data_IF_055850528412
#
_entry.id   IF_055850528412
#
_cell.length_a   1.000
_cell.length_b   1.000
_cell.length_c   1.000
_cell.angle_alpha   90.00
_cell.angle_beta   90.00
_cell.angle_gamma   90.00
#
_symmetry.space_group_name_H-M   'P 1'
#
loop_
_entity.id
_entity.type
_entity.pdbx_description
1 polymer ?
#
# COMPACT_ATOMS: atom_id res chain seq x y z
N UNK A 1 39.92 22.07 -8.27
CA UNK A 1 40.42 21.22 -6.96
C UNK A 1 41.43 21.65 -6.87
N UNK A 2 42.39 20.27 -7.19
CA UNK A 2 44.37 20.69 -7.61
C UNK A 2 44.63 21.59 -7.80
N UNK A 3 44.25 22.47 -9.04
CA UNK A 3 44.89 23.73 -9.57
C UNK A 3 44.51 24.78 -8.90
N UNK A 4 44.11 24.90 -7.15
CA UNK A 4 43.85 25.96 -6.42
C UNK A 4 44.65 25.92 -5.20
N UNK A 5 44.89 24.68 -5.02
CA UNK A 5 46.06 24.35 -4.28
C UNK A 5 47.01 24.48 -4.53
N UNK A 6 47.56 24.21 -5.98
CA UNK A 6 49.17 24.59 -6.93
C UNK A 6 48.80 26.04 -6.69
N UNK A 7 48.19 27.22 -6.43
CA UNK A 7 47.80 28.28 -6.53
C UNK A 7 48.04 29.10 -5.32
N UNK A 8 48.06 28.38 -4.22
CA UNK A 8 48.44 28.98 -3.20
C UNK A 8 47.04 30.30 -2.62
N UNK A 9 45.72 30.21 -3.38
CA UNK A 9 44.78 30.80 -2.92
C UNK A 9 44.36 30.42 -2.18
N UNK A 10 43.43 31.03 -0.65
CA UNK A 10 42.31 30.53 0.26
C UNK A 10 41.53 29.90 -0.36
N UNK A 11 41.31 28.54 -0.07
CA UNK A 11 40.16 27.77 0.00
C UNK A 11 38.44 28.00 0.11
N UNK A 12 38.06 28.59 -0.56
CA UNK A 12 36.90 28.84 -0.29
C UNK A 12 35.80 28.03 -1.54
N UNK A 13 34.63 27.33 -0.41
CA UNK A 13 34.22 26.38 -1.38
C UNK A 13 32.81 27.47 -2.41
N UNK A 14 32.59 28.68 -1.80
CA UNK A 14 31.77 29.54 -2.69
C UNK A 14 32.20 29.83 -3.73
N UNK A 15 33.50 30.25 -4.31
CA UNK A 15 34.22 30.62 -5.38
C UNK A 15 34.17 28.95 -6.45
N UNK A 16 34.08 27.94 -5.80
CA UNK A 16 34.02 26.91 -6.69
C UNK A 16 32.83 26.68 -6.94
N UNK A 17 31.85 26.55 -6.11
CA UNK A 17 30.39 26.00 -6.81
C UNK A 17 29.22 27.11 -7.17
N UNK A 18 29.27 26.53 -9.02
CA UNK A 18 28.27 27.33 -9.69
C UNK A 18 26.85 27.14 -9.62
N UNK A 19 26.39 27.54 -9.09
CA UNK A 19 25.04 28.03 -8.64
C UNK A 19 24.15 27.86 -9.69
N UNK A 20 24.14 28.03 -10.87
CA UNK A 20 23.79 28.01 -12.07
C UNK A 20 23.16 26.48 -12.66
N UNK A 21 24.50 25.74 -12.20
CA UNK A 21 24.37 24.29 -12.63
C UNK A 21 23.11 23.71 -12.03
N UNK A 22 22.91 23.64 -10.88
CA UNK A 22 22.49 23.34 -10.29
C UNK A 22 20.93 23.35 -10.81
N UNK A 23 20.32 24.82 -10.63
CA UNK A 23 19.04 25.68 -11.37
C UNK A 23 18.50 25.09 -12.79
N UNK A 24 19.98 25.82 -13.75
CA UNK A 24 19.47 25.30 -15.03
C UNK A 24 19.14 23.84 -15.48
N UNK A 25 20.03 22.65 -14.50
CA UNK A 25 20.03 21.56 -14.81
C UNK A 25 18.71 20.96 -14.57
N UNK A 26 17.99 21.37 -13.38
CA UNK A 26 16.68 21.06 -12.51
C UNK A 26 15.51 21.61 -13.85
N UNK A 27 15.51 23.37 -13.85
CA UNK A 27 14.56 23.66 -14.64
C UNK A 27 14.21 22.40 -16.09
N UNK A 28 15.35 22.54 -16.99
CA UNK A 28 15.66 21.53 -18.04
C UNK A 28 15.32 20.28 -18.01
N UNK A 29 15.33 19.92 -16.86
CA UNK A 29 15.00 18.46 -16.72
C UNK A 29 13.46 18.30 -16.43
N UNK A 30 12.99 19.72 -15.48
CA UNK A 30 11.81 19.01 -15.17
C UNK A 30 10.81 20.37 -16.80
N UNK A 31 11.48 20.53 -17.59
CA UNK A 31 10.35 21.03 -18.62
C UNK A 31 10.76 20.57 -19.63
N UNK A 32 11.91 19.84 -19.84
CA UNK A 32 11.63 18.80 -20.85
C UNK A 32 11.49 17.35 -20.39
N UNK A 33 11.19 16.86 -19.47
CA UNK A 33 11.01 15.92 -18.98
C UNK A 33 12.19 14.38 -19.21
N UNK A 34 13.48 15.09 -19.79
CA UNK A 34 14.63 14.07 -20.04
C UNK A 34 15.71 14.01 -18.52
N UNK A 35 15.64 13.42 -17.93
CA UNK A 35 16.75 12.88 -16.40
C UNK A 35 17.57 12.50 -17.40
N UNK A 36 18.72 13.37 -17.35
CA UNK A 36 20.13 12.89 -17.83
C UNK A 36 20.97 14.19 -18.14
N UNK A 37 22.12 13.79 -18.31
CA UNK A 37 22.82 14.83 -19.36
C UNK A 37 22.58 15.57 -20.54
N UNK A 38 22.28 16.39 -20.88
CA UNK A 38 21.76 17.18 -21.53
C UNK A 38 22.77 17.20 -22.95
N UNK A 39 24.47 16.37 -22.91
CA UNK A 39 25.24 16.99 -23.56
C UNK A 39 25.24 15.38 -24.11
N UNK A 40 24.30 14.10 -23.26
CA UNK A 40 24.19 13.00 -23.88
C UNK A 40 22.71 12.52 -23.70
N UNK A 41 21.85 12.92 -24.50
CA UNK A 41 20.43 12.66 -25.13
C UNK A 41 19.93 11.77 -24.83
N UNK A 42 20.77 10.63 -25.79
CA UNK A 42 20.34 8.96 -26.29
C UNK A 42 20.34 8.21 -25.03
N UNK A 43 21.18 9.13 -23.40
CA UNK A 43 20.78 7.56 -22.50
C UNK A 43 20.04 8.79 -21.53
N UNK A 44 18.77 9.61 -21.40
CA UNK A 44 18.38 10.41 -21.08
C UNK A 44 16.95 9.52 -20.75
N UNK A 45 16.63 9.41 -19.51
CA UNK A 45 14.82 8.97 -19.47
C UNK A 45 14.08 9.90 -20.04
N UNK A 46 13.40 9.72 -20.95
CA UNK A 46 12.72 10.93 -21.19
C UNK A 46 11.09 10.59 -20.92
N UNK A 47 10.41 11.34 -20.65
CA UNK A 47 8.69 11.13 -20.17
C UNK A 47 8.45 11.19 -18.55
N UNK A 48 9.13 11.54 -17.86
CA UNK A 48 9.47 11.76 -16.56
C UNK A 48 8.54 12.70 -15.45
N UNK A 49 8.76 13.83 -16.71
CA UNK A 49 7.55 14.89 -16.60
C UNK A 49 7.00 15.39 -17.58
N UNK A 50 5.79 15.64 -17.30
CA UNK A 50 4.85 16.34 -18.62
C UNK A 50 4.16 17.23 -18.30
N UNK A 51 3.55 17.78 -19.32
CA UNK A 51 2.53 18.96 -19.19
C UNK A 51 1.38 18.72 -18.72
N UNK A 52 0.80 19.37 -17.31
CA UNK A 52 -0.22 18.79 -16.89
C UNK A 52 -1.40 19.06 -17.86
N UNK A 53 -2.32 17.86 -18.49
CA UNK A 53 -3.68 18.43 -18.96
C UNK A 53 -4.63 18.75 -18.09
N UNK A 54 -5.54 19.55 -18.80
CA UNK A 54 -6.21 20.74 -18.09
C UNK A 54 -8.07 20.80 -18.82
N UNK A 55 -8.01 19.73 -19.89
CA UNK A 55 -9.33 19.72 -20.43
C UNK A 55 -10.68 20.06 -19.85
N UNK A 56 -10.47 18.89 -18.66
CA UNK A 56 -11.17 18.48 -17.48
C UNK A 56 -10.90 18.60 -16.35
N UNK A 57 -11.45 19.03 -15.42
CA UNK A 57 -10.87 18.91 -13.92
C UNK A 57 -11.14 17.35 -13.56
N UNK A 58 -11.26 16.49 -13.85
CA UNK A 58 -11.55 15.09 -13.63
C UNK A 58 -10.67 14.66 -14.66
N UNK A 59 -10.08 14.85 -15.88
CA UNK A 59 -8.85 14.38 -16.28
C UNK A 59 -7.50 15.51 -15.70
N UNK A 60 -7.65 16.73 -15.05
CA UNK A 60 -6.50 16.87 -14.08
C UNK A 60 -6.15 16.23 -13.33
N UNK A 61 -7.44 15.64 -12.92
CA UNK A 61 -6.88 14.96 -11.22
C UNK A 61 -6.37 13.65 -11.99
N UNK A 62 -6.99 12.44 -12.95
CA UNK A 62 -6.85 11.41 -13.64
C UNK A 62 -5.14 11.70 -14.00
N UNK A 63 -5.01 12.85 -14.64
CA UNK A 63 -3.63 12.48 -15.23
C UNK A 63 -2.52 13.01 -13.92
N UNK A 64 -2.88 13.28 -13.25
CA UNK A 64 -1.86 13.09 -11.20
C UNK A 64 -1.54 11.74 -11.24
N UNK A 65 -2.71 11.11 -11.01
CA UNK A 65 -2.53 9.85 -10.64
C UNK A 65 -2.33 8.16 -11.81
N UNK A 66 -1.87 8.94 -12.58
CA UNK A 66 -0.98 7.98 -13.52
C UNK A 66 0.42 7.52 -13.57
N UNK A 67 0.65 6.58 -13.70
CA UNK A 67 1.70 5.90 -13.78
C UNK A 67 1.95 5.28 -14.97
N UNK A 68 3.46 5.52 -15.47
CA UNK A 68 4.39 4.58 -16.56
C UNK A 68 5.09 4.41 -16.48
N UNK A 69 4.93 2.65 -17.46
CA UNK A 69 5.75 1.67 -17.10
C UNK A 69 6.77 1.99 -17.96
N UNK A 70 8.32 1.64 -17.76
CA UNK A 70 9.17 2.32 -18.56
C UNK A 70 9.56 1.32 -19.55
N UNK A 71 9.10 1.35 -20.42
CA UNK A 71 9.21 -0.10 -21.75
C UNK A 71 8.95 0.62 -22.82
N UNK A 72 9.89 0.38 -24.21
CA UNK A 72 9.33 1.03 -25.36
C UNK A 72 8.36 0.78 -25.90
N UNK A 73 7.32 1.61 -26.72
CA UNK A 73 5.76 1.80 -26.91
C UNK A 73 6.18 0.90 -28.10
N UNK A 74 7.17 0.52 -28.79
CA UNK A 74 7.54 -0.07 -30.16
C UNK A 74 7.60 -1.65 -30.14
N UNK A 75 7.21 -2.37 -28.27
CA UNK A 75 6.87 -3.53 -28.31
C UNK A 75 5.57 -3.80 -28.42
N UNK A 76 5.40 -5.16 -29.51
CA UNK A 76 4.07 -5.83 -28.67
C UNK A 76 4.05 -7.01 -28.03
N UNK A 77 4.61 -6.52 -27.30
CA UNK A 77 4.61 -7.63 -25.59
C UNK A 77 2.99 -7.79 -25.41
N UNK A 78 2.75 -8.75 -25.06
CA UNK A 78 1.30 -8.69 -24.27
C UNK A 78 1.51 -8.73 -23.00
N UNK A 79 2.40 -9.14 -22.42
CA UNK A 79 2.53 -9.99 -20.72
C UNK A 79 2.68 -8.63 -20.07
N UNK A 80 3.33 -7.10 -20.12
CA UNK A 80 2.98 -6.17 -19.37
C UNK A 80 1.73 -5.75 -19.25
N UNK A 81 1.13 -5.51 -20.42
CA UNK A 81 -0.13 -4.91 -20.87
C UNK A 81 -1.39 -5.60 -20.40
N UNK A 82 -1.45 -7.01 -20.53
CA UNK A 82 -2.78 -7.41 -19.75
C UNK A 82 -2.70 -7.00 -18.18
N UNK A 83 -3.82 -7.39 -17.93
CA UNK A 83 -4.74 -6.82 -16.74
C UNK A 83 -4.15 -8.17 -15.83
N UNK A 84 -3.65 -8.12 -14.93
CA UNK A 84 -2.80 -9.23 -13.94
C UNK A 84 -4.13 -9.05 -12.51
N UNK A 85 -3.99 -10.32 -11.97
CA UNK A 85 -5.17 -10.39 -11.03
C UNK A 85 -4.64 -9.37 -9.31
N UNK A 86 -3.32 -9.17 -9.17
CA UNK A 86 -2.68 -8.76 -8.60
C UNK A 86 -2.66 -6.91 -8.53
N UNK A 87 -3.52 -6.60 -9.67
CA UNK A 87 -3.89 -4.93 -9.76
C UNK A 87 -4.98 -4.48 -9.19
N UNK A 88 -5.47 -5.93 -8.79
CA UNK A 88 -6.94 -5.78 -7.87
C UNK A 88 -7.22 -4.81 -6.82
N UNK A 89 -8.08 -3.47 -6.82
CA UNK A 89 -7.72 -2.72 -5.91
C UNK A 89 -6.63 -1.67 -5.38
N UNK A 90 -5.42 -1.81 -6.48
CA UNK A 90 -4.44 -0.86 -6.56
C UNK A 90 -4.70 -0.54 -8.27
N UNK A 91 -4.74 -0.29 -8.60
CA UNK A 91 -4.74 0.05 -10.23
C UNK A 91 -6.35 0.13 -10.87
N UNK A 92 -6.75 0.95 -11.33
CA UNK A 92 -8.11 1.21 -12.22
C UNK A 92 -7.68 0.04 -13.51
N UNK A 93 -8.80 -1.28 -13.44
CA UNK A 93 -8.84 -2.16 -14.41
C UNK A 93 -9.27 -1.52 -16.00
N UNK A 94 -10.11 -0.36 -15.76
CA UNK A 94 -10.59 0.14 -17.24
C UNK A 94 -9.55 1.53 -17.82
N UNK A 95 -9.54 1.77 -16.88
CA UNK A 95 -8.41 3.49 -17.08
C UNK A 95 -7.28 3.30 -17.69
N UNK A 96 -7.39 3.13 -18.79
CA UNK A 96 -5.90 3.15 -19.53
C UNK A 96 -6.23 3.84 -21.12
N UNK A 97 -4.94 4.55 -21.75
CA UNK A 97 -5.29 4.57 -22.96
C UNK A 97 -5.14 3.59 -23.94
N UNK A 98 -6.18 4.06 -25.32
CA UNK A 98 -5.80 3.19 -26.20
C UNK A 98 -4.69 2.90 -27.37
N UNK A 99 -4.38 1.99 -27.89
CA UNK A 99 -3.37 1.91 -28.99
C UNK A 99 -2.03 1.79 -28.12
N UNK A 100 -0.80 2.18 -28.61
CA UNK A 100 0.13 1.79 -28.49
C UNK A 100 0.50 1.77 -26.68
N UNK A 101 0.05 2.39 -25.98
CA UNK A 101 -0.12 3.07 -24.80
C UNK A 101 -0.71 2.13 -23.40
N UNK A 102 -1.82 1.10 -24.26
CA UNK A 102 -2.55 -0.11 -23.27
C UNK A 102 -1.65 -0.91 -22.73
N UNK A 103 -2.38 -0.33 -21.48
CA UNK A 103 -1.64 -1.29 -20.58
C UNK A 103 0.11 -0.80 -19.96
N UNK A 104 0.18 -0.40 -20.40
CA UNK A 104 1.22 0.57 -19.88
C UNK A 104 1.63 1.56 -19.04
N UNK A 105 0.25 2.30 -19.62
CA UNK A 105 -0.23 3.85 -19.27
C UNK A 105 -0.87 3.19 -17.44
N UNK A 106 -1.25 3.58 -16.32
CA UNK A 106 -2.26 2.96 -15.47
C UNK A 106 -2.43 3.98 -14.89
N UNK A 107 -3.28 3.96 -14.26
CA UNK A 107 -4.16 4.86 -13.18
C UNK A 107 -4.10 4.28 -11.85
N UNK A 108 -4.12 4.78 -11.02
CA UNK A 108 -3.81 4.15 -9.39
C UNK A 108 -5.77 4.37 -8.89
N UNK A 109 -6.23 3.43 -8.23
CA UNK A 109 -7.59 3.45 -7.75
C UNK A 109 -7.53 4.42 -7.05
N UNK A 110 -9.28 4.69 -6.85
CA UNK A 110 -9.44 5.79 -5.69
C UNK A 110 -8.77 5.53 -4.34
N UNK A 111 -8.83 4.43 -3.58
CA UNK A 111 -8.44 4.47 -2.48
C UNK A 111 -6.58 3.77 -2.39
N UNK A 112 -5.77 3.63 -3.51
CA UNK A 112 -4.48 3.26 -3.61
C UNK A 112 -4.12 4.52 -3.15
N UNK A 113 -3.09 3.73 -1.93
CA UNK A 113 -1.84 4.79 -1.35
C UNK A 113 -0.73 4.65 -1.72
N UNK A 114 0.15 5.08 -2.26
CA UNK A 114 2.37 5.31 -2.57
C UNK A 114 2.58 5.11 -0.89
N UNK A 115 3.35 4.07 -0.28
CA UNK A 115 4.15 4.30 0.96
C UNK A 115 5.40 5.42 0.19
N UNK A 116 5.37 5.83 1.20
CA UNK A 116 6.39 7.25 1.78
C UNK A 116 7.83 6.39 1.91
N UNK A 117 7.81 5.56 2.59
CA UNK A 117 8.82 5.15 3.44
C UNK A 117 9.16 5.68 4.61
N UNK A 118 9.24 4.46 5.68
CA UNK A 118 9.52 4.74 6.96
C UNK A 118 11.28 5.59 7.07
N UNK A 119 11.80 6.36 8.16
CA UNK A 119 12.68 6.86 8.62
C UNK A 119 13.53 5.39 8.69
N UNK A 120 14.98 5.99 8.11
CA UNK A 120 16.73 4.77 8.43
C UNK A 120 16.18 4.22 9.62
N UNK A 121 16.03 4.85 10.70
CA UNK A 121 16.00 4.97 12.36
C UNK A 121 15.16 3.30 12.58
N UNK A 122 14.05 3.48 11.95
CA UNK A 122 13.09 2.74 12.33
C UNK A 122 13.56 0.78 11.67
N UNK A 123 14.43 0.51 10.77
CA UNK A 123 14.72 -0.53 10.61
C UNK A 123 15.51 -0.75 11.72
N UNK A 124 16.30 -0.20 12.22
CA UNK A 124 16.94 -0.44 13.35
C UNK A 124 16.41 -0.56 14.48
N UNK A 125 15.15 0.13 15.01
CA UNK A 125 14.15 -0.09 15.91
C UNK A 125 13.73 -1.53 15.60
N UNK A 126 13.11 -1.85 14.61
CA UNK A 126 12.45 -2.87 14.55
C UNK A 126 13.32 -4.35 14.86
N UNK A 127 14.65 -4.15 14.30
CA UNK A 127 15.24 -5.53 14.75
C UNK A 127 15.84 -5.23 16.20
N UNK A 128 16.06 -4.06 17.26
CA UNK A 128 15.95 -4.26 18.51
C UNK A 128 15.29 -4.48 19.11
N UNK A 129 14.05 -4.13 18.89
CA UNK A 129 13.04 -5.09 19.50
C UNK A 129 12.44 -6.18 18.98
N UNK A 130 12.72 -6.64 18.18
CA UNK A 130 12.87 -8.33 18.11
C UNK A 130 13.81 -9.27 18.58
N UNK A 131 14.90 -8.52 18.93
CA UNK A 131 16.34 -9.06 19.46
C UNK A 131 16.36 -9.50 20.70
N UNK A 132 15.52 -8.53 21.70
CA UNK A 132 14.64 -8.04 22.83
C UNK A 132 13.29 -9.22 22.89
N UNK A 133 12.86 -10.07 21.93
CA UNK A 133 12.15 -11.14 22.16
C UNK A 133 12.28 -12.06 21.30
N UNK A 134 13.89 -12.25 21.81
CA UNK A 134 14.11 -14.13 21.25
C UNK A 134 14.45 -14.31 19.98
N UNK A 135 14.47 -13.31 19.10
CA UNK A 135 15.26 -13.37 17.71
C UNK A 135 16.61 -13.44 17.69
N UNK A 136 17.54 -14.75 17.37
CA UNK A 136 18.41 -14.74 17.34
C UNK A 136 19.20 -14.38 16.03
N UNK A 137 20.26 -13.10 15.97
CA UNK A 137 21.39 -12.55 15.17
C UNK A 137 21.65 -13.76 13.86
N UNK A 138 21.67 -13.55 12.93
CA UNK A 138 22.27 -14.03 11.94
C UNK A 138 23.67 -14.47 12.39
N UNK A 139 24.59 -14.00 12.35
CA UNK A 139 25.76 -13.78 13.55
C UNK A 139 25.97 -15.24 14.49
N UNK A 140 25.05 -15.53 14.86
CA UNK A 140 25.05 -16.03 15.48
C UNK A 140 24.09 -17.26 15.78
N UNK A 141 23.42 -17.57 14.64
CA UNK A 141 22.65 -18.51 14.19
C UNK A 141 23.45 -20.00 13.88
N UNK A 142 23.25 -21.15 14.29
CA UNK A 142 23.72 -22.09 13.85
C UNK A 142 22.13 -23.08 13.00
N UNK A 143 22.92 -23.02 11.42
CA UNK A 143 21.72 -24.09 10.90
C UNK A 143 21.81 -25.20 11.73
N UNK A 144 22.67 -26.02 12.06
CA UNK A 144 22.41 -27.37 13.08
C UNK A 144 21.44 -27.79 14.15
N UNK A 145 21.45 -26.77 14.96
CA UNK A 145 20.76 -26.26 15.99
C UNK A 145 19.16 -26.12 16.05
N UNK A 146 19.02 -25.47 15.13
CA UNK A 146 17.56 -25.31 14.52
C UNK A 146 17.41 -25.12 13.22
N UNK A 147 17.07 -26.56 12.36
CA UNK A 147 16.83 -26.09 11.00
C UNK A 147 15.23 -25.65 10.56
N UNK A 148 14.47 -25.63 11.80
CA UNK A 148 12.74 -25.56 11.37
C UNK A 148 12.83 -23.92 11.93
N UNK A 149 13.81 -23.20 12.20
CA UNK A 149 13.55 -21.95 12.56
C UNK A 149 13.26 -20.68 10.92
N UNK A 150 12.13 -19.96 11.58
CA UNK A 150 12.23 -19.09 10.75
C UNK A 150 13.11 -17.65 10.15
N UNK A 151 13.14 -17.42 9.20
CA UNK A 151 14.12 -16.41 8.49
C UNK A 151 13.54 -14.87 8.76
N UNK A 152 13.76 -13.98 9.51
CA UNK A 152 13.58 -13.19 9.27
C UNK A 152 14.33 -12.11 8.23
N UNK A 153 13.55 -11.54 7.64
CA UNK A 153 14.16 -10.37 6.61
C UNK A 153 13.71 -8.52 6.81
N UNK A 154 14.33 -7.90 6.92
CA UNK A 154 13.91 -6.65 7.08
C UNK A 154 14.58 -5.64 5.45
N UNK A 155 13.29 -5.40 4.39
CA UNK A 155 14.07 -4.65 3.13
C UNK A 155 14.63 -5.47 2.23
N UNK A 156 14.53 -7.02 2.57
CA UNK A 156 15.39 -8.06 2.00
C UNK A 156 16.30 -8.66 2.54
N UNK A 157 17.55 -7.48 3.25
CA UNK A 157 18.36 -8.12 4.01
C UNK A 157 18.01 -9.59 5.62
N UNK A 158 18.40 -10.51 5.04
CA UNK A 158 18.55 -11.06 6.17
C UNK A 158 19.18 -11.03 7.56
N UNK A 159 18.28 -10.88 8.83
CA UNK A 159 18.89 -10.53 9.89
C UNK A 159 19.18 -11.39 10.71
N UNK A 160 18.56 -12.21 10.68
CA UNK A 160 18.13 -13.26 11.92
C UNK A 160 17.26 -13.79 11.40
N UNK A 161 16.99 -15.50 13.17
CA UNK A 161 16.28 -16.24 12.95
C UNK A 161 15.64 -15.93 14.23
N UNK A 162 13.99 -16.60 14.05
CA UNK A 162 13.34 -17.27 15.13
C UNK A 162 12.29 -18.11 15.14
N UNK A 163 11.95 -19.06 16.31
CA UNK A 163 11.84 -20.37 16.63
C UNK A 163 10.70 -20.22 16.45
N UNK A 164 9.79 -19.19 16.98
CA UNK A 164 8.47 -19.25 17.15
C UNK A 164 8.15 -18.13 16.43
N UNK A 165 7.80 -18.03 15.13
CA UNK A 165 7.17 -17.05 15.05
C UNK A 165 5.43 -16.65 14.71
N UNK A 166 5.07 -17.74 15.41
CA UNK A 166 3.55 -18.27 15.41
C UNK A 166 3.14 -16.76 16.42
N UNK A 167 3.96 -16.73 17.29
CA UNK A 167 4.02 -15.30 18.46
C UNK A 167 4.31 -14.36 17.95
N UNK A 168 5.56 -14.21 17.05
CA UNK A 168 5.85 -12.97 16.50
C UNK A 168 5.40 -12.29 16.00
N UNK A 169 4.75 -13.01 14.52
CA UNK A 169 4.25 -12.22 13.63
C UNK A 169 3.10 -11.31 14.07
N UNK A 170 2.06 -11.97 14.63
CA UNK A 170 0.83 -11.36 14.68
C UNK A 170 1.17 -10.09 16.03
N UNK A 171 2.00 -10.59 16.93
CA UNK A 171 2.89 -9.66 17.78
C UNK A 171 3.61 -7.89 17.12
N UNK A 172 3.79 -8.14 16.29
CA UNK A 172 4.56 -6.75 15.35
C UNK A 172 3.39 -6.44 14.67
N UNK A 173 2.68 -7.31 14.01
CA UNK A 173 1.40 -6.92 13.49
C UNK A 173 0.56 -6.02 14.04
N UNK A 174 0.41 -6.39 15.23
CA UNK A 174 -0.33 -5.02 16.03
C UNK A 174 0.32 -3.74 16.54
N UNK A 175 1.33 -3.80 16.51
CA UNK A 175 2.16 -2.26 17.02
C UNK A 175 2.38 -1.36 15.63
N UNK A 176 1.74 -1.80 14.62
CA UNK A 176 1.18 -0.81 13.23
C UNK A 176 0.20 -0.52 13.47
N UNK A 177 0.44 0.53 13.33
CA UNK A 177 -0.49 2.19 13.48
C UNK A 177 -0.44 2.52 15.01
N UNK A 178 0.39 1.58 15.84
CA UNK A 178 0.52 2.53 17.34
C UNK A 178 1.92 3.04 17.37
N UNK A 179 2.74 2.15 17.48
CA UNK A 179 4.49 2.09 17.38
C UNK A 179 5.18 2.50 15.82
N UNK A 180 4.31 1.31 15.27
CA UNK A 180 5.32 1.02 13.73
C UNK A 180 4.20 1.98 12.98
N UNK A 181 5.29 2.37 11.75
CA UNK A 181 4.15 3.37 10.58
C UNK A 181 3.23 2.06 9.75
N UNK A 182 1.72 2.81 9.74
CA UNK A 182 0.78 1.97 9.43
C UNK A 182 1.51 1.33 8.15
N UNK A 183 2.18 2.20 6.95
CA UNK A 183 2.68 2.06 5.88
C UNK A 183 3.94 0.56 5.58
N UNK A 184 3.95 0.42 6.58
CA UNK A 184 4.96 -1.09 6.68
C UNK A 184 4.39 -2.19 6.35
N UNK A 185 4.66 -2.85 5.49
CA UNK A 185 4.12 -4.41 5.32
C UNK A 185 5.30 -5.42 5.92
N UNK A 186 4.59 -6.23 6.23
CA UNK A 186 4.31 -7.67 7.32
C UNK A 186 3.78 -9.03 6.80
N UNK A 187 4.72 -9.81 6.09
CA UNK A 187 4.48 -10.83 5.57
C UNK A 187 4.76 -12.42 6.54
N UNK A 188 4.06 -12.85 6.57
CA UNK A 188 4.19 -14.46 7.24
C UNK A 188 4.54 -15.34 6.25
N UNK A 189 5.13 -15.86 5.16
CA UNK A 189 5.25 -17.29 4.43
C UNK A 189 5.79 -18.05 5.67
N UNK A 190 4.63 -19.52 5.03
CA UNK A 190 4.57 -20.52 6.17
C UNK A 190 5.34 -21.39 5.37
N UNK A 191 4.94 -21.48 4.48
CA UNK A 191 5.99 -22.39 3.51
C UNK A 191 7.36 -22.79 3.24
N UNK A 192 7.81 -20.91 3.09
CA UNK A 192 8.97 -20.90 2.81
C UNK A 192 9.83 -20.61 4.14
N UNK A 193 9.31 -20.61 5.23
CA UNK A 193 9.52 -20.34 6.96
C UNK A 193 9.97 -18.91 6.62
N UNK A 194 9.30 -17.64 6.59
CA UNK A 194 10.27 -16.24 5.73
C UNK A 194 9.16 -15.50 6.23
N UNK A 195 9.33 -14.70 7.79
CA UNK A 195 8.62 -13.24 7.91
C UNK A 195 9.83 -12.11 7.30
N UNK A 196 8.82 -11.72 6.26
CA UNK A 196 9.44 -10.34 5.64
C UNK A 196 8.95 -8.77 5.59
N UNK A 197 9.71 -8.27 6.30
CA UNK A 197 9.38 -6.73 6.94
C UNK A 197 10.08 -5.88 5.60
N UNK A 198 8.88 -4.90 4.73
CA UNK A 198 9.02 -3.57 4.31
C UNK A 198 8.89 -2.46 4.42
N UNK A 199 9.78 -1.89 4.91
CA UNK A 199 9.69 -0.37 5.29
C UNK A 199 9.92 0.83 4.04
N UNK A 200 10.74 0.39 2.70
CA UNK A 200 10.83 0.90 1.29
C UNK A 200 9.36 1.56 1.03
N UNK A 201 10.02 2.72 0.58
CA UNK A 201 8.91 3.52 -0.25
C UNK A 201 8.76 2.96 -1.81
N UNK A 202 8.17 3.49 -2.25
CA UNK A 202 6.92 3.29 -3.42
C UNK A 202 6.01 1.92 -3.69
N UNK A 203 6.12 1.40 -2.58
CA UNK A 203 4.88 0.46 -2.89
C UNK A 203 3.46 0.82 -2.62
N UNK A 204 2.62 0.51 -3.33
CA UNK A 204 1.49 0.55 -3.35
C UNK A 204 0.20 -0.42 -2.58
N UNK A 205 -0.22 0.15 -1.77
CA UNK A 205 -1.28 -0.44 -0.86
C UNK A 205 -2.96 -0.01 -0.92
N UNK A 206 -3.69 -0.31 -0.41
CA UNK A 206 -5.32 -0.16 -0.13
C UNK A 206 -5.60 -0.50 1.25
N UNK A 207 -6.39 0.08 1.67
CA UNK A 207 -6.51 0.11 3.03
C UNK A 207 -7.93 -0.99 3.07
N UNK A 208 -8.24 -1.88 3.85
CA UNK A 208 -9.34 -2.96 3.89
C UNK A 208 -9.77 -2.79 5.93
N UNK A 209 -10.85 -3.15 5.64
CA UNK A 209 -11.39 -3.14 7.20
C UNK A 209 -10.33 -4.60 7.99
N UNK A 210 -9.92 -4.58 9.13
CA UNK A 210 -9.87 -5.87 9.87
C UNK A 210 -10.73 -6.30 10.01
N UNK A 211 -10.51 -7.97 10.44
CA UNK A 211 -11.30 -8.90 11.11
C UNK A 211 -10.43 -9.27 12.46
N UNK A 212 -11.31 -8.96 13.15
CA UNK A 212 -10.38 -9.78 14.85
C UNK A 212 -10.20 -11.33 14.72
N UNK A 213 -9.55 -11.45 14.93
CA UNK A 213 -9.11 -13.39 14.72
C UNK A 213 -8.35 -13.30 15.97
N UNK A 214 -8.44 -12.99 16.53
CA UNK A 214 -7.82 -13.08 18.23
C UNK A 214 -8.68 -14.53 19.06
N UNK A 215 -7.80 -15.53 19.43
CA UNK A 215 -8.48 -16.28 20.37
C UNK A 215 -9.17 -15.56 21.24
N UNK A 216 -8.71 -15.09 21.83
CA UNK A 216 -9.23 -14.30 23.35
C UNK A 216 -10.26 -13.37 23.45
N UNK A 217 -10.50 -12.73 22.33
CA UNK A 217 -11.44 -11.82 21.81
C UNK A 217 -12.70 -12.14 21.84
N UNK A 218 -13.85 -11.77 22.41
CA UNK A 218 -15.26 -12.09 22.27
C UNK A 218 -15.50 -11.70 21.22
N UNK A 219 -14.76 -10.54 20.40
CA UNK A 219 -15.69 -10.03 18.83
C UNK A 219 -14.76 -11.25 17.78
N UNK A 220 -14.23 -12.33 17.95
CA UNK A 220 -13.70 -13.61 17.08
C UNK A 220 -14.16 -13.41 16.19
N UNK A 221 -13.60 -13.31 14.66
CA UNK A 221 -14.55 -13.44 13.64
C UNK A 221 -15.18 -12.21 12.89
N UNK A 222 -15.36 -11.07 13.63
CA UNK A 222 -16.32 -10.05 13.13
C UNK A 222 -14.96 -9.10 12.80
N UNK A 223 -15.70 -7.91 12.24
CA UNK A 223 -14.81 -6.93 11.92
C UNK A 223 -14.38 -5.85 13.25
N UNK A 224 -13.14 -5.19 13.52
CA UNK A 224 -12.93 -4.37 14.41
C UNK A 224 -13.83 -2.99 14.42
N UNK A 225 -14.15 -2.84 13.39
CA UNK A 225 -15.24 -1.89 13.11
C UNK A 225 -16.05 -1.52 13.70
N UNK A 226 -16.09 -1.38 14.82
CA UNK A 226 -17.48 -1.16 15.79
C UNK A 226 -18.60 0.27 15.47
N UNK A 227 -19.79 -0.22 15.81
CA UNK A 227 -20.89 1.79 15.22
C UNK A 227 -20.21 2.86 16.27
N UNK A 228 -19.62 2.34 17.27
CA UNK A 228 -18.86 3.64 18.09
C UNK A 228 -18.34 4.23 17.35
N UNK A 229 -17.12 3.48 16.66
CA UNK A 229 -15.97 4.66 15.72
C UNK A 229 -16.81 5.06 14.40
N UNK A 230 -17.85 4.79 14.13
CA UNK A 230 -19.29 5.61 12.72
C UNK A 230 -19.61 6.88 13.31
N UNK A 231 -19.76 6.65 14.67
CA UNK A 231 -20.75 7.38 15.14
C UNK A 231 -19.28 8.71 15.55
N UNK A 232 -18.51 8.39 16.52
CA UNK A 232 -17.61 9.18 16.51
C UNK A 232 -16.83 10.04 15.27
N UNK A 233 -16.72 9.57 14.12
CA UNK A 233 -16.49 9.78 12.34
C UNK A 233 -17.34 11.11 12.15
N UNK A 234 -19.10 10.80 12.46
CA UNK A 234 -19.82 12.04 11.98
C UNK A 234 -20.06 12.83 13.17
N UNK A 235 -19.83 12.46 14.35
CA UNK A 235 -19.70 13.74 15.07
C UNK A 235 -18.71 14.67 14.93
N UNK A 236 -17.68 14.31 14.65
CA UNK A 236 -16.02 14.52 13.62
C UNK A 236 -16.34 16.04 12.20
N UNK A 237 -17.31 14.99 11.75
CA UNK A 237 -17.79 15.58 10.61
C UNK A 237 -18.53 16.89 10.81
N UNK A 238 -19.41 16.91 11.96
CA UNK A 238 -20.51 18.14 12.07
C UNK A 238 -19.64 19.25 12.57
N UNK A 239 -18.79 18.79 13.85
CA UNK A 239 -17.44 19.77 14.34
C UNK A 239 -16.65 20.56 12.84
N UNK A 240 -16.81 19.78 11.73
CA UNK A 240 -16.73 20.78 10.95
C UNK A 240 -15.23 22.00 10.94
N UNK A 241 -15.72 23.19 11.07
CA UNK A 241 -14.42 24.30 10.98
C UNK A 241 -13.69 24.15 12.39
N UNK A 242 -14.26 23.27 13.43
CA UNK A 242 -13.23 23.32 14.67
C UNK A 242 -12.40 22.71 14.42
N UNK A 243 -12.21 21.47 13.62
CA UNK A 243 -11.16 20.54 13.43
C UNK A 243 -10.52 21.14 12.57
N UNK A 244 -10.86 22.31 12.06
CA UNK A 244 -9.53 22.39 10.76
C UNK A 244 -8.85 23.53 11.50
N UNK A 245 -8.97 24.02 13.00
CA UNK A 245 -7.87 24.53 13.60
C UNK A 245 -6.94 24.10 13.97
N UNK A 246 -6.99 22.28 14.19
CA UNK A 246 -5.81 21.72 14.53
C UNK A 246 -4.76 21.30 13.35
N UNK A 247 -3.73 21.58 13.57
CA UNK A 247 -2.86 20.94 12.57
C UNK A 247 -2.63 19.86 12.43
N UNK A 248 -1.95 19.28 11.21
CA UNK A 248 -2.05 17.82 10.94
C UNK A 248 -1.28 17.04 12.10
N UNK A 249 -0.42 17.41 12.65
CA UNK A 249 0.59 16.69 13.46
C UNK A 249 -0.71 16.14 14.78
N UNK A 250 -1.49 17.25 15.19
CA UNK A 250 -2.10 17.06 16.25
C UNK A 250 -3.42 16.48 16.41
N UNK A 251 -4.04 16.62 15.11
CA UNK A 251 -5.08 15.60 14.64
C UNK A 251 -4.53 14.31 14.43
N UNK A 252 -3.45 13.61 13.95
CA UNK A 252 -2.70 12.63 14.08
C UNK A 252 -2.68 12.29 15.42
N UNK A 253 -2.15 13.06 16.46
CA UNK A 253 -1.61 12.48 17.91
C UNK A 253 -3.57 12.65 18.37
N UNK A 254 -4.45 13.33 18.22
CA UNK A 254 -5.40 13.31 19.19
C UNK A 254 -6.41 12.08 18.36
N UNK A 255 -5.77 10.98 17.24
CA UNK A 255 -6.57 10.48 16.33
C UNK A 255 -7.81 10.46 15.92
N UNK A 256 -7.86 11.90 15.14
CA UNK A 256 -9.24 12.11 14.36
C UNK A 256 -9.32 11.47 13.26
N UNK A 257 -10.47 11.31 12.81
CA UNK A 257 -10.51 11.31 11.57
C UNK A 257 -9.69 9.65 11.56
N UNK A 258 -9.74 9.66 9.62
CA UNK A 258 -9.03 8.35 9.21
C UNK A 258 -7.58 7.81 10.11
N UNK A 259 -6.93 8.94 10.50
CA UNK A 259 -5.88 8.82 11.22
C UNK A 259 -6.10 8.12 12.60
N UNK A 260 -7.10 8.40 13.35
CA UNK A 260 -7.73 7.63 14.41
C UNK A 260 -8.10 5.87 14.27
N UNK A 261 -8.69 5.72 13.10
CA UNK A 261 -8.82 4.41 12.88
C UNK A 261 -7.63 3.28 12.09
N UNK A 262 -6.95 4.14 11.50
CA UNK A 262 -5.37 3.59 11.58
C UNK A 262 -4.85 3.18 12.62
N UNK A 263 -4.45 4.13 14.01
CA UNK A 263 -4.39 4.13 15.16
C UNK A 263 -4.93 3.03 15.83
N UNK A 264 -6.24 3.03 16.03
CA UNK A 264 -6.85 2.25 16.75
C UNK A 264 -6.64 1.02 15.85
N UNK A 265 -6.11 0.56 14.83
CA UNK A 265 -6.21 -1.04 14.25
C UNK A 265 -7.58 -1.19 13.40
N UNK A 266 -8.22 -0.64 13.28
CA UNK A 266 -10.01 -0.72 12.69
C UNK A 266 -9.42 -0.91 10.95
N UNK A 267 -8.24 -0.46 10.67
CA UNK A 267 -8.02 -0.12 9.24
C UNK A 267 -6.79 -0.72 8.97
N UNK A 268 -6.41 -1.46 8.24
CA UNK A 268 -4.84 -1.46 7.78
C UNK A 268 -4.85 -1.23 6.27
N UNK A 269 -3.49 -0.83 5.91
CA UNK A 269 -2.76 -1.03 4.28
C UNK A 269 -1.95 -2.35 4.35
N UNK A 270 -2.94 -2.51 3.30
CA UNK A 270 -2.46 -3.98 2.87
C UNK A 270 -1.76 -3.42 1.17
N UNK A 271 0.10 -3.95 0.68
CA UNK A 271 0.68 -3.98 -0.17
C UNK A 271 -0.08 -5.44 -0.65
N UNK A 272 0.54 -5.51 -2.34
CA UNK A 272 0.33 -6.35 -3.29
C UNK A 272 0.68 -7.74 -2.86
N UNK A 273 2.10 -7.28 -2.28
CA UNK A 273 2.32 -9.18 -1.28
C UNK A 273 1.94 -9.71 -0.01
N UNK A 274 1.84 -8.23 0.73
CA UNK A 274 0.59 -9.24 1.89
C UNK A 274 -0.65 -9.36 1.66
N UNK A 275 -1.50 -9.02 0.70
CA UNK A 275 -2.77 -9.69 -0.03
C UNK A 275 -2.46 -11.36 -0.51
N UNK A 276 -1.47 -11.79 -0.78
CA UNK A 276 -1.21 -12.91 -0.87
C UNK A 276 -1.52 -13.61 0.48
N UNK A 277 -1.09 -13.39 1.34
CA UNK A 277 -0.96 -14.36 2.58
C UNK A 277 -2.72 -13.33 3.94
N UNK A 278 -3.42 -12.79 3.09
CA UNK A 278 -4.15 -12.21 3.51
C UNK A 278 -5.59 -13.06 2.59
N UNK A 279 -7.04 -13.34 3.60
CA UNK A 279 -8.09 -13.55 2.98
C UNK A 279 -8.93 -12.37 3.27
N UNK A 280 -9.62 -12.07 1.83
CA UNK A 280 -10.34 -10.70 1.98
C UNK A 280 -11.72 -11.40 1.89
N UNK A 281 -12.84 -10.81 2.77
CA UNK A 281 -14.34 -10.63 2.01
C UNK A 281 -14.59 -9.54 1.66
N UNK A 282 -15.44 -10.13 0.74
CA UNK A 282 -16.21 -8.41 -0.27
C UNK A 282 -16.92 -7.62 -0.01
N UNK A 283 -17.93 -8.40 0.90
CA UNK A 283 -19.05 -7.41 1.92
C UNK A 283 -19.06 -7.66 3.36
N UNK A 284 -20.26 -6.87 4.14
CA UNK A 284 -19.99 -7.40 5.83
C UNK A 284 -20.67 -8.61 5.49
N UNK A 285 -22.48 -8.50 4.74
CA UNK A 285 -22.83 -9.44 4.43
C UNK A 285 -22.73 -10.82 4.34
N UNK A 286 -22.06 -11.15 3.17
CA UNK A 286 -20.84 -12.36 2.91
C UNK A 286 -20.14 -12.78 3.98
N UNK A 287 -19.90 -11.78 5.12
CA UNK A 287 -19.00 -12.18 6.32
C UNK A 287 -19.91 -12.96 7.49
N UNK A 288 -21.18 -12.29 7.30
CA UNK A 288 -22.38 -13.13 8.57
C UNK A 288 -23.10 -14.33 7.81
N UNK A 289 -23.17 -14.30 6.52
CA UNK A 289 -23.63 -15.64 5.78
C UNK A 289 -22.30 -16.48 5.53
N UNK A 290 -21.20 -16.18 6.04
CA UNK A 290 -19.69 -16.95 6.27
C UNK A 290 -20.13 -17.52 7.64
N UNK A 291 -20.11 -16.95 8.54
CA UNK A 291 -20.67 -17.05 10.27
C UNK A 291 -21.81 -18.28 10.45
N UNK A 292 -22.81 -18.26 9.60
CA UNK A 292 -23.41 -18.70 9.56
C UNK A 292 -23.51 -20.19 9.18
N UNK A 293 -22.89 -20.38 8.03
CA UNK A 293 -22.20 -21.63 7.49
C UNK A 293 -21.38 -22.47 8.60
N UNK A 294 -20.95 -21.45 8.92
CA UNK A 294 -19.69 -22.28 10.55
C UNK A 294 -20.44 -22.42 11.50
N UNK A 295 -21.35 -22.14 11.79
CA UNK A 295 -22.16 -22.42 12.94
C UNK A 295 -22.75 -23.87 12.28
N UNK A 296 -22.92 -24.43 11.53
CA UNK A 296 -23.93 -25.52 11.01
C UNK A 296 -25.41 -25.07 10.21
N UNK A 297 -25.68 -23.71 10.13
CA UNK A 297 -26.67 -23.68 9.69
C UNK A 297 -26.66 -23.57 8.12
N UNK A 298 -27.61 -23.48 7.56
CA UNK A 298 -28.07 -23.98 6.32
C UNK A 298 -28.45 -22.87 5.52
N UNK A 299 -27.89 -21.88 4.81
CA UNK A 299 -28.68 -20.69 4.32
C UNK A 299 -29.45 -20.74 3.27
N UNK A 300 -30.83 -20.73 3.56
CA UNK A 300 -31.85 -21.03 2.63
C UNK A 300 -32.03 -19.32 2.21
N UNK A 301 -31.78 -19.38 0.51
CA UNK A 301 -32.67 -18.57 0.12
C UNK A 301 -33.63 -17.92 0.09
N UNK A 302 -34.15 -17.64 1.67
CA UNK A 302 -35.63 -16.61 1.54
C UNK A 302 -35.38 -15.67 0.79
N UNK A 303 -36.55 -15.61 0.04
CA UNK A 303 -36.59 -14.14 -1.08
C UNK A 303 -35.72 -13.54 -1.98
N UNK A 304 -35.42 -13.97 -2.82
CA UNK A 304 -34.27 -13.70 -3.96
C UNK A 304 -35.06 -12.32 -3.89
N UNK A 305 -35.06 -11.32 -4.37
CA UNK A 305 -35.46 -10.16 -5.26
C UNK A 305 -35.20 -10.54 -6.83
N UNK A 306 -35.74 -10.54 -7.41
CA UNK A 306 -35.63 -11.18 -8.52
C UNK A 306 -34.58 -10.38 -9.25
N UNK A 307 -34.32 -8.94 -9.06
CA UNK A 307 -33.63 -7.86 -9.76
C UNK A 307 -32.20 -7.79 -9.04
N UNK A 308 -31.53 -8.56 -8.21
CA UNK A 308 -30.73 -8.61 -6.89
C UNK A 308 -29.52 -9.17 -8.11
N UNK A 309 -28.32 -8.41 -7.36
CA UNK A 309 -26.92 -9.26 -8.15
C UNK A 309 -27.05 -10.79 -7.72
N UNK A 310 -26.74 -11.97 -8.73
CA UNK A 310 -26.68 -13.34 -8.61
C UNK A 310 -25.16 -12.86 -7.90
N UNK A 311 -25.32 -13.43 -5.82
CA UNK A 311 -24.49 -14.13 -5.23
C UNK A 311 -23.51 -15.53 -5.22
N UNK A 312 -22.07 -15.06 -5.15
CA UNK A 312 -21.48 -16.99 -5.33
C UNK A 312 -21.84 -17.53 -3.54
N UNK A 313 -22.68 -18.62 -3.70
CA UNK A 313 -22.97 -19.46 -2.29
C UNK A 313 -21.44 -19.33 -1.45
N UNK A 314 -21.35 -18.97 -0.40
CA UNK A 314 -20.26 -19.10 0.65
C UNK A 314 -18.95 -20.06 0.48
N UNK A 315 -17.83 -19.96 0.21
CA UNK A 315 -17.13 -21.61 0.44
C UNK A 315 -16.80 -22.19 1.37
N UNK A 316 -17.65 -22.90 1.64
CA UNK A 316 -17.37 -23.81 2.99
C UNK A 316 -15.73 -24.55 2.90
N UNK A 317 -14.70 -24.23 2.21
CA UNK A 317 -13.18 -24.60 2.59
C UNK A 317 -13.12 -23.28 3.32
N UNK A 318 -13.21 -21.78 2.87
CA UNK A 318 -12.60 -21.01 3.57
C UNK A 318 -13.24 -21.10 5.08
N UNK A 319 -11.87 -20.95 6.65
CA UNK A 319 -12.26 -20.94 7.46
C UNK A 319 -12.35 -19.81 8.12
N UNK A 320 -11.39 -18.72 8.01
CA UNK A 320 -11.52 -17.90 8.24
C UNK A 320 -10.94 -16.38 7.24
N UNK A 321 -11.62 -15.70 7.71
CA UNK A 321 -11.28 -14.19 6.73
C UNK A 321 -10.61 -13.57 7.64
N UNK A 322 -9.53 -12.60 7.19
CA UNK A 322 -8.76 -11.96 7.49
C UNK A 322 -8.91 -10.16 7.84
N UNK A 323 -9.66 -9.73 6.67
CA UNK A 323 -9.70 -8.35 6.60
C UNK A 323 -11.31 -8.63 5.46
N UNK A 324 -11.47 -7.34 5.28
CA UNK A 324 -13.07 -6.63 4.56
C UNK A 324 -13.20 -6.19 3.84
N UNK A 325 -13.50 -5.87 2.39
CA UNK A 325 -13.42 -4.55 1.59
C UNK A 325 -13.75 -3.60 1.89
N UNK A 326 -13.81 -2.46 2.14
CA UNK A 326 -14.49 -1.37 2.50
C UNK A 326 -15.75 -0.89 1.37
N UNK A 327 -15.07 -1.03 0.15
CA UNK A 327 -16.28 -1.04 -0.65
C UNK A 327 -15.76 -1.72 -1.97
N UNK A 328 -16.45 -2.49 -2.87
CA UNK A 328 -15.73 -3.08 -3.95
C UNK A 328 -15.79 -1.90 -5.28
N UNK A 329 -16.52 -0.91 -5.30
CA UNK A 329 -16.45 0.24 -6.05
C UNK A 329 -15.32 1.26 -5.84
N UNK A 330 -14.36 0.57 -5.09
CA UNK A 330 -13.21 1.84 -4.58
C UNK A 330 -12.27 1.38 -5.84
N UNK A 331 -12.33 0.37 -6.41
CA UNK A 331 -11.16 -0.05 -7.49
C UNK A 331 -10.98 0.72 -8.28
N UNK A 332 -12.21 1.17 -8.74
CA UNK A 332 -12.20 2.03 -10.35
C UNK A 332 -11.12 3.28 -10.09
N UNK A 333 -10.86 3.65 -10.66
CA UNK A 333 -10.06 4.81 -11.35
C UNK A 333 -10.95 6.51 -10.86
N UNK A 334 -10.40 7.30 -10.93
CA UNK A 334 -11.12 8.81 -11.61
C UNK A 334 -11.99 8.95 -12.40
N UNK A 335 -11.43 8.86 -13.73
CA UNK A 335 -12.42 8.53 -14.38
C UNK A 335 -13.44 7.44 -14.92
N UNK A 336 -13.37 6.64 -14.22
CA UNK A 336 -13.71 5.10 -14.22
C UNK A 336 -15.15 5.51 -13.58
N UNK A 337 -14.94 5.67 -12.55
CA UNK A 337 -15.35 6.41 -10.97
C UNK A 337 -17.05 7.48 -11.33
N UNK A 338 -16.39 8.06 -12.44
CA UNK A 338 -17.95 8.80 -12.85
C UNK A 338 -18.56 7.45 -13.55
N UNK A 339 -18.66 6.76 -14.42
CA UNK A 339 -19.66 6.34 -15.18
C UNK A 339 -20.52 5.70 -14.41
N UNK A 340 -21.74 6.01 -14.97
CA UNK A 340 -23.06 5.78 -14.58
C UNK A 340 -22.79 3.96 -14.52
N UNK A 341 -23.36 3.44 -13.77
CA UNK A 341 -23.52 1.81 -13.71
C UNK A 341 -22.27 0.96 -14.28
N UNK A 342 -21.34 1.13 -13.78
CA UNK A 342 -20.10 0.86 -14.69
C UNK A 342 -19.95 -0.88 -15.04
N UNK A 343 -20.50 -1.77 -13.89
CA UNK A 343 -20.73 -2.71 -13.21
C UNK A 343 -21.63 -3.74 -14.28
N UNK A 344 -22.58 -2.81 -15.22
CA UNK A 344 -23.46 -3.56 -16.12
C UNK A 344 -22.81 -2.86 -17.87
N UNK A 345 -22.27 -2.63 -17.57
CA UNK A 345 -21.51 -2.41 -18.96
C UNK A 345 -20.63 -3.12 -19.68
N UNK A 346 -20.21 -3.35 -20.73
CA UNK A 346 -19.74 -4.28 -21.56
C UNK A 346 -17.95 -3.93 -21.77
N UNK A 347 -16.99 -4.69 -20.81
CA UNK A 347 -15.83 -4.28 -20.83
C UNK A 347 -15.19 -4.29 -21.98
#
# INVERSE_FOLDING_TARGET
LARAVDKGHDFNIHVATKNSTITNGLKYSLATGNWGDQKKAASAKAGVSQVLNRYTFASTLSHLRRTNTPIGRDGKIAKPRQLHNTHWGLVCPAETPEGQACGLVKNLSLMCYVAVGSSAGVNKYIVDYMTARNMELLEEYDPRTAPNATKIFVNGVWVGVHRDPGQLAPHMQSLRGSMLDPEISMIRDIRDREFKIFTDAGRVCRPLFKIDNNPSSPNRGNLVLKREHIEKLIQEKDMGDDIKKYSKKEREEYGIGWTGLLKEGVVEYLDAEEEEAAMIVMTPDDLAEHHLIRSGQTIYQTDVDPHSRVKLKPNPAVKMYTHCEIHPAMLLGICASIIPFPDHNQV
#
